data_IF_442030568759
#
_entry.id   IF_442030568759
#
_cell.length_a   1.000
_cell.length_b   1.000
_cell.length_c   1.000
_cell.angle_alpha   90.00
_cell.angle_beta   90.00
_cell.angle_gamma   90.00
#
_symmetry.space_group_name_H-M   'P 1'
#
loop_
_entity.id
_entity.type
_entity.pdbx_description
1 polymer ?
#
# COMPACT_ATOMS: atom_id res chain seq x y z
N UNK A 1 -10.56 -12.15 10.58
CA UNK A 1 -11.98 -12.08 9.51
C UNK A 1 -11.06 -11.51 8.11
N UNK A 2 -11.20 -12.02 7.24
CA UNK A 2 -10.47 -11.43 5.78
C UNK A 2 -11.04 -10.20 5.36
N UNK A 3 -9.53 -9.03 5.01
CA UNK A 3 -10.20 -8.03 4.53
C UNK A 3 -10.38 -7.69 3.18
N UNK A 4 -10.38 -8.86 2.36
CA UNK A 4 -10.64 -9.05 1.02
C UNK A 4 -12.11 -8.50 0.72
N UNK A 5 -12.39 -7.55 -0.06
CA UNK A 5 -13.43 -7.02 -0.32
C UNK A 5 -14.21 -5.76 0.87
N UNK A 6 -13.38 -5.47 1.57
CA UNK A 6 -13.81 -4.78 2.73
C UNK A 6 -13.63 -3.33 1.92
N UNK A 7 -15.01 -2.63 1.81
CA UNK A 7 -14.48 -1.47 1.61
C UNK A 7 -13.18 -0.45 2.77
N UNK A 8 -13.15 0.41 2.37
CA UNK A 8 -11.48 1.45 3.31
C UNK A 8 -13.06 1.96 3.93
N UNK A 9 -13.03 2.46 5.06
CA UNK A 9 -13.78 3.41 5.74
C UNK A 9 -13.41 4.44 5.90
N UNK A 10 -14.55 5.70 5.50
CA UNK A 10 -14.24 6.87 5.74
C UNK A 10 -13.18 7.50 6.69
N UNK A 11 -12.35 8.40 6.37
CA UNK A 11 -11.04 8.79 6.84
C UNK A 11 -10.40 10.30 6.27
N UNK A 12 -9.95 11.18 7.17
CA UNK A 12 -9.11 12.53 6.81
C UNK A 12 -8.27 12.65 7.60
N UNK A 13 -7.10 12.81 7.26
CA UNK A 13 -6.00 13.11 7.86
C UNK A 13 -5.43 14.06 7.28
N UNK A 14 -4.28 14.56 7.90
CA UNK A 14 -2.97 14.99 7.29
C UNK A 14 -1.56 13.81 7.17
N UNK A 15 -1.29 14.40 5.77
CA UNK A 15 -0.08 14.23 4.91
C UNK A 15 1.01 15.42 4.58
N UNK A 16 2.44 14.54 5.14
CA UNK A 16 3.57 15.36 4.27
C UNK A 16 3.80 15.57 2.92
N UNK A 17 3.74 15.91 1.90
CA UNK A 17 3.73 15.35 0.65
C UNK A 17 4.42 16.86 -0.14
N UNK A 18 5.83 16.50 -0.98
CA UNK A 18 5.80 17.95 -1.73
C UNK A 18 6.37 18.79 -1.08
N UNK A 19 7.02 18.77 0.23
CA UNK A 19 7.26 19.97 1.39
C UNK A 19 6.37 20.47 1.65
N UNK A 20 4.95 20.15 1.70
CA UNK A 20 3.66 20.62 2.20
C UNK A 20 3.32 19.73 3.11
N UNK A 21 2.17 20.76 3.84
CA UNK A 21 1.42 19.59 4.47
C UNK A 21 -0.56 19.61 3.83
N UNK A 22 -0.82 18.48 3.32
CA UNK A 22 -2.23 18.51 2.63
C UNK A 22 -2.97 17.71 3.53
N UNK A 23 -4.53 17.87 3.52
CA UNK A 23 -5.52 16.78 3.69
C UNK A 23 -5.35 16.05 2.77
N UNK A 24 -5.39 14.26 3.45
CA UNK A 24 -5.96 13.50 2.48
C UNK A 24 -7.20 12.22 3.03
N UNK A 25 -7.97 12.01 2.49
CA UNK A 25 -9.16 11.78 2.47
C UNK A 25 -9.76 10.57 1.55
N UNK A 26 -10.92 9.80 1.74
CA UNK A 26 -11.23 8.63 1.23
C UNK A 26 -11.72 9.32 0.28
N UNK A 27 -12.27 10.45 -0.29
CA UNK A 27 -12.26 10.94 -1.46
C UNK A 27 -11.33 11.23 -2.17
N UNK A 28 -10.25 11.35 -1.91
CA UNK A 28 -9.03 10.95 -2.71
C UNK A 28 -8.28 9.48 -3.19
N UNK A 29 -8.61 8.46 -2.54
CA UNK A 29 -8.63 7.24 -2.63
C UNK A 29 -9.42 6.93 -3.75
N UNK A 30 -10.60 7.14 -4.30
CA UNK A 30 -11.78 6.64 -4.93
C UNK A 30 -11.12 7.17 -6.66
N UNK A 31 -12.01 6.30 -7.22
CA UNK A 31 -11.70 6.41 -8.57
C UNK A 31 -10.12 5.82 -9.26
N UNK A 32 -9.51 5.78 -8.48
CA UNK A 32 -7.72 5.71 -8.52
C UNK A 32 -7.42 3.71 -7.82
N UNK A 33 -6.25 3.08 -8.55
CA UNK A 33 -5.48 2.72 -7.92
C UNK A 33 -4.79 2.94 -6.52
N UNK A 34 -4.83 2.37 -5.30
CA UNK A 34 -3.83 2.45 -4.22
C UNK A 34 -3.71 1.77 -4.09
N UNK A 35 -1.88 2.08 -3.18
CA UNK A 35 -1.64 1.34 -2.09
C UNK A 35 -1.33 1.76 -1.13
N UNK A 36 -1.72 1.57 0.19
CA UNK A 36 -1.73 1.82 1.69
C UNK A 36 -0.27 0.85 2.36
N UNK A 37 0.75 1.83 2.81
CA UNK A 37 1.54 1.19 3.14
C UNK A 37 2.04 1.04 4.34
N UNK A 38 1.70 0.28 5.10
CA UNK A 38 1.92 1.05 6.81
C UNK A 38 2.92 0.38 7.11
N UNK A 39 3.75 0.70 8.13
CA UNK A 39 4.78 0.59 9.10
C UNK A 39 4.74 1.49 10.58
N UNK A 40 5.85 0.59 11.62
CA UNK A 40 5.48 1.02 12.61
C UNK A 40 6.21 2.54 13.20
N UNK A 41 7.00 2.72 12.52
CA UNK A 41 7.64 4.63 13.24
C UNK A 41 8.41 4.80 12.12
N UNK A 42 8.34 6.31 12.30
CA UNK A 42 9.62 7.28 11.73
C UNK A 42 10.86 6.80 12.58
N UNK A 43 11.66 7.21 12.61
CA UNK A 43 13.32 7.01 12.59
C UNK A 43 13.58 5.76 13.46
N UNK A 44 13.31 4.44 12.51
CA UNK A 44 13.40 3.32 13.16
C UNK A 44 14.63 2.73 12.52
N UNK A 45 14.58 1.28 11.76
CA UNK A 45 15.56 0.92 11.35
C UNK A 45 15.41 -0.38 10.26
N UNK A 46 14.04 -0.62 10.16
CA UNK A 46 13.90 -1.78 8.54
C UNK A 46 13.03 -0.53 7.89
N UNK A 47 11.98 0.26 8.78
CA UNK A 47 11.29 1.07 7.75
C UNK A 47 12.05 1.97 7.01
N UNK A 48 13.13 2.84 6.73
CA UNK A 48 13.98 3.34 6.26
C UNK A 48 14.32 2.64 4.51
N UNK A 49 14.76 1.34 4.94
CA UNK A 49 14.86 0.39 3.54
C UNK A 49 13.88 0.29 3.21
N UNK A 50 12.17 -0.47 3.89
CA UNK A 50 11.63 -0.40 2.66
C UNK A 50 10.72 0.80 1.68
N UNK A 51 10.80 1.86 2.71
CA UNK A 51 10.18 3.32 2.02
C UNK A 51 10.92 3.54 0.75
N UNK A 52 12.48 3.38 1.09
CA UNK A 52 13.38 4.24 -0.06
C UNK A 52 13.16 2.79 -1.11
N UNK A 53 13.34 1.82 -1.24
CA UNK A 53 12.69 0.77 -1.76
C UNK A 53 11.50 1.13 -2.88
N UNK A 54 10.43 1.65 -2.13
CA UNK A 54 9.23 1.78 -2.10
C UNK A 54 9.27 3.19 -3.40
N UNK A 55 10.07 4.08 -2.93
CA UNK A 55 10.39 5.55 -3.56
C UNK A 55 10.92 5.22 -4.82
N UNK A 56 12.23 4.06 -4.87
CA UNK A 56 12.50 3.65 -6.08
C UNK A 56 11.94 3.22 -7.34
N UNK A 57 10.25 2.80 -6.69
CA UNK A 57 9.59 2.18 -7.73
C UNK A 57 8.49 3.35 -7.85
N UNK A 58 8.31 4.20 -6.97
CA UNK A 58 7.20 5.20 -7.30
C UNK A 58 6.66 6.09 -8.45
N UNK A 59 7.64 5.89 -9.70
CA UNK A 59 7.23 6.60 -10.78
C UNK A 59 6.34 4.86 -11.55
N UNK A 60 7.31 3.93 -11.54
CA UNK A 60 6.40 2.62 -11.94
C UNK A 60 5.35 2.83 -11.73
N UNK A 61 4.65 2.80 -10.83
CA UNK A 61 3.42 2.71 -9.64
C UNK A 61 2.73 3.81 -10.31
N UNK A 62 2.61 5.01 -10.78
CA UNK A 62 1.93 6.01 -11.09
C UNK A 62 2.04 5.90 -12.66
N UNK A 63 3.24 5.26 -13.04
CA UNK A 63 2.59 4.51 -14.65
C UNK A 63 1.72 3.67 -14.92
N UNK A 64 1.12 2.80 -14.16
CA UNK A 64 0.25 2.10 -13.97
C UNK A 64 -1.12 2.76 -13.34
N UNK A 65 -1.24 4.19 -13.15
CA UNK A 65 -2.22 4.54 -12.32
C UNK A 65 -2.62 4.01 -10.70
N UNK A 66 -1.68 3.83 -10.18
CA UNK A 66 -1.56 3.56 -8.83
C UNK A 66 -0.91 4.71 -8.00
N UNK A 67 -1.73 5.39 -6.99
CA UNK A 67 -0.90 6.03 -6.22
C UNK A 67 -0.38 5.10 -5.08
N UNK A 68 0.52 5.88 -4.09
CA UNK A 68 1.22 5.02 -2.78
C UNK A 68 0.84 5.96 -1.89
N UNK A 69 0.63 5.86 -1.33
CA UNK A 69 0.33 6.24 0.48
C UNK A 69 1.28 5.36 1.81
N UNK A 70 2.28 6.09 2.25
CA UNK A 70 2.59 5.76 3.39
C UNK A 70 1.96 5.84 4.66
N UNK A 71 1.80 4.64 5.53
CA UNK A 71 1.03 5.54 6.85
C UNK A 71 1.44 4.75 7.89
N UNK A 72 2.00 5.57 9.28
CA UNK A 72 2.24 5.54 10.82
C UNK A 72 1.50 6.59 11.55
N UNK A 73 1.32 5.89 12.87
CA UNK A 73 0.90 6.45 13.68
C UNK A 73 1.38 7.99 14.27
N UNK A 74 2.57 8.00 13.64
CA UNK A 74 3.16 9.23 13.62
C UNK A 74 3.05 10.75 13.33
N UNK A 75 2.91 11.71 13.36
CA UNK A 75 2.08 13.01 12.96
C UNK A 75 3.16 13.48 12.10
N UNK A 76 2.03 14.15 10.92
CA UNK A 76 3.09 15.31 9.48
C UNK A 76 4.27 16.05 10.06
N UNK A 77 3.98 16.67 11.19
CA UNK A 77 5.69 16.75 11.40
C UNK A 77 6.60 16.18 11.82
N UNK A 78 6.54 14.94 12.01
CA UNK A 78 7.55 13.90 12.57
C UNK A 78 7.98 13.58 11.27
N UNK A 79 6.72 12.92 10.11
CA UNK A 79 7.49 12.80 8.68
C UNK A 79 8.29 14.37 8.14
N UNK A 80 7.73 15.41 8.55
CA UNK A 80 9.10 16.22 7.68
C UNK A 80 9.83 16.36 8.07
N UNK A 81 10.41 16.47 9.73
CA UNK A 81 11.19 15.70 10.63
C UNK A 81 12.66 15.19 9.93
N UNK A 82 11.84 13.45 10.13
CA UNK A 82 12.30 12.79 9.69
C UNK A 82 12.92 12.43 7.74
N UNK A 83 11.60 13.35 6.83
CA UNK A 83 12.47 13.82 5.49
C UNK A 83 13.68 14.52 5.60
N UNK A 84 13.62 15.54 6.16
CA UNK A 84 14.73 16.55 6.11
C UNK A 84 15.80 15.90 6.87
N UNK A 85 15.91 14.67 7.68
CA UNK A 85 16.99 14.65 8.86
C UNK A 85 17.77 12.95 7.64
N UNK A 86 16.88 12.60 7.00
CA UNK A 86 17.41 11.40 6.20
C UNK A 86 17.48 11.33 5.08
N UNK A 87 18.71 10.71 4.49
CA UNK A 87 18.81 10.81 2.81
C UNK A 87 18.22 9.85 2.09
N UNK A 88 17.66 8.43 2.89
CA UNK A 88 16.95 7.67 2.36
C UNK A 88 15.37 8.32 2.54
N UNK A 89 15.33 8.80 3.60
CA UNK A 89 13.70 9.49 3.48
C UNK A 89 13.32 10.42 2.12
N UNK A 90 14.61 11.29 2.02
CA UNK A 90 14.24 12.58 1.32
C UNK A 90 14.10 11.67 0.00
N UNK A 91 14.14 10.84 -0.59
CA UNK A 91 13.92 10.41 -1.98
C UNK A 91 12.41 10.22 -1.73
N UNK A 92 11.62 10.12 -0.97
CA UNK A 92 10.06 9.89 -1.04
C UNK A 92 9.44 10.91 -1.80
N UNK A 93 8.55 11.03 -2.42
CA UNK A 93 7.94 11.84 -3.20
C UNK A 93 6.80 11.40 -3.40
N UNK A 94 5.67 10.43 -2.73
CA UNK A 94 4.37 9.76 -2.20
C UNK A 94 3.83 10.59 -0.96
N UNK A 95 2.85 10.98 -1.12
CA UNK A 95 2.11 11.36 0.53
C UNK A 95 2.20 10.22 1.95
N UNK A 96 2.72 10.48 2.41
CA UNK A 96 3.13 10.26 4.14
C UNK A 96 1.97 10.32 5.09
N UNK A 97 0.94 9.32 5.23
CA UNK A 97 0.05 10.16 5.84
C UNK A 97 0.46 9.89 7.67
N UNK A 98 0.22 10.84 8.40
CA UNK A 98 -0.37 10.49 9.58
C UNK A 98 -1.66 10.00 10.48
N UNK A 99 -1.24 9.13 11.35
CA UNK A 99 -2.55 8.80 11.71
C UNK A 99 -2.09 8.78 13.40
N UNK A 100 -2.17 9.88 14.25
CA UNK A 100 -1.79 9.85 15.41
C UNK A 100 -3.45 9.62 16.23
N UNK A 101 -4.25 9.31 15.75
CA UNK A 101 -5.47 9.05 16.29
C UNK A 101 -5.73 7.33 15.92
N UNK A 102 -4.58 6.79 15.53
CA UNK A 102 -5.05 5.51 15.22
C UNK A 102 -6.18 5.01 14.77
N UNK A 103 -6.65 5.41 13.90
CA UNK A 103 -7.80 5.15 13.25
C UNK A 103 -8.16 4.74 12.04
N UNK A 104 -6.99 5.41 11.28
CA UNK A 104 -6.63 4.28 10.12
C UNK A 104 -6.02 3.07 10.43
N UNK A 105 -5.33 3.12 11.43
CA UNK A 105 -4.15 1.83 11.53
C UNK A 105 -5.01 0.73 12.21
N UNK A 106 -6.27 1.02 13.20
CA UNK A 106 -6.87 0.22 13.62
C UNK A 106 -8.00 -0.23 12.50
N UNK A 107 -8.24 0.38 11.74
CA UNK A 107 -9.39 0.02 10.39
C UNK A 107 -8.64 -0.67 9.64
N UNK A 108 -7.77 -0.92 9.05
CA UNK A 108 -7.16 -1.88 8.38
C UNK A 108 -6.97 -2.96 9.14
N UNK A 109 -6.63 -3.35 10.70
CA UNK A 109 -6.40 -4.04 11.58
C UNK A 109 -4.88 -4.75 11.52
N UNK A 110 -4.44 -3.36 11.74
CA UNK A 110 -2.66 -3.36 11.81
C UNK A 110 -2.07 -2.46 12.66
N UNK A 111 -3.10 -1.87 13.70
CA UNK A 111 -2.78 -1.39 15.20
C UNK A 111 -1.98 -2.52 15.95
N UNK A 112 -0.99 -2.77 16.65
CA UNK A 112 -0.93 -2.65 17.67
C UNK A 112 -1.60 -2.25 18.89
N UNK A 113 -2.37 -2.41 19.67
CA UNK A 113 -3.06 -1.76 20.52
C UNK A 113 -2.24 -1.58 21.99
N UNK A 114 -1.20 -2.32 22.42
CA UNK A 114 -0.14 -2.19 23.52
C UNK A 114 0.99 -1.18 23.36
N UNK A 115 1.25 -1.02 22.00
CA UNK A 115 2.51 -0.14 21.22
C UNK A 115 2.04 0.81 20.75
N UNK A 116 0.71 1.21 20.40
CA UNK A 116 0.44 2.32 19.87
C UNK A 116 1.49 2.64 18.21
N UNK A 117 1.62 1.48 17.63
CA UNK A 117 2.25 1.10 16.34
C UNK A 117 1.15 0.42 15.50
N UNK A 118 1.95 0.89 14.05
CA UNK A 118 1.12 -0.01 12.57
C UNK A 118 2.72 -1.20 12.45
N UNK A 119 1.36 -2.26 12.46
CA UNK A 119 2.34 -3.45 11.44
C UNK A 119 2.42 -3.16 10.61
N UNK A 120 3.65 -4.15 9.80
CA UNK A 120 3.95 -3.67 8.38
C UNK A 120 2.80 -4.50 7.71
N UNK A 121 2.14 -3.69 7.25
CA UNK A 121 0.77 -3.97 6.87
C UNK A 121 0.71 -3.71 5.19
N UNK A 122 0.24 -4.03 4.49
CA UNK A 122 0.39 -3.64 2.49
C UNK A 122 -0.90 -3.70 2.44
N UNK A 123 -2.04 -2.94 1.55
CA UNK A 123 -2.92 -3.06 1.12
C UNK A 123 -3.06 -2.81 -0.16
N UNK A 124 -3.55 -3.29 -1.56
CA UNK A 124 -4.36 -2.91 -2.62
C UNK A 124 -5.52 -1.92 -2.51
N UNK A 125 -5.91 -1.22 -3.33
CA UNK A 125 -6.68 -0.34 -3.28
C UNK A 125 -7.26 -0.57 -4.36
N UNK A 126 -8.60 -1.02 -4.95
CA UNK A 126 -9.19 -0.93 -6.22
C UNK A 126 -10.41 0.39 -6.36
N UNK A 127 -10.51 1.03 -7.67
CA UNK A 127 -11.30 2.00 -7.98
C UNK A 127 -12.13 2.53 -7.05
N UNK A 128 -13.11 1.70 -6.62
CA UNK A 128 -14.58 1.30 -5.86
C UNK A 128 -14.03 2.03 -4.44
N UNK A 129 -12.83 1.47 -3.71
CA UNK A 129 -12.36 1.60 -2.42
C UNK A 129 -12.35 0.50 -1.81
N UNK A 130 -12.43 -0.70 -2.53
CA UNK A 130 -12.10 -2.06 -2.05
C UNK A 130 -10.64 -2.72 -2.04
N UNK A 131 -10.32 -3.45 -1.04
CA UNK A 131 -9.36 -3.61 -0.15
C UNK A 131 -9.47 -5.48 -1.20
N UNK A 132 -8.49 -5.19 -1.95
CA UNK A 132 -8.38 -6.45 -3.17
C UNK A 132 -6.98 -7.17 -3.07
N UNK A 133 -6.18 -7.19 -2.25
CA UNK A 133 -5.26 -7.56 -1.79
C UNK A 133 -4.46 -7.08 -0.68
N UNK A 134 -3.81 -7.37 0.37
CA UNK A 134 -3.09 -6.95 1.27
C UNK A 134 -1.98 -8.34 1.97
N UNK A 135 -1.03 -7.96 2.44
CA UNK A 135 -0.17 -8.94 3.32
C UNK A 135 0.18 -7.97 5.18
N UNK A 136 0.77 -8.52 5.67
CA UNK A 136 1.37 -8.25 7.13
C UNK A 136 2.28 -9.02 7.33
N UNK A 137 3.20 -8.62 7.65
CA UNK A 137 4.65 -9.18 7.68
C UNK A 137 5.05 -8.82 9.80
N UNK A 138 5.70 -9.73 9.71
CA UNK A 138 6.66 -9.44 11.29
C UNK A 138 7.09 -7.95 11.34
N UNK A 139 7.47 -7.33 12.21
CA UNK A 139 7.77 -6.10 12.57
C UNK A 139 9.44 -6.11 12.44
N UNK A 140 9.85 -7.16 11.95
CA UNK A 140 11.42 -7.25 11.95
C UNK A 140 11.62 -7.70 10.73
N UNK A 141 11.14 -8.16 9.33
CA UNK A 141 10.88 -8.52 8.30
C UNK A 141 10.60 -7.48 7.34
N UNK A 142 11.63 -6.86 6.60
CA UNK A 142 11.10 -5.77 5.67
C UNK A 142 10.43 -6.53 3.67
N UNK A 143 9.68 -5.44 3.72
CA UNK A 143 8.71 -6.20 2.62
C UNK A 143 9.91 -5.90 1.06
N UNK A 144 8.92 -6.08 -0.11
CA UNK A 144 9.82 -6.39 -1.50
C UNK A 144 8.78 -5.20 -2.31
N UNK A 145 9.25 -4.06 -2.76
CA UNK A 145 8.36 -3.18 -3.69
C UNK A 145 8.25 -3.45 -5.06
N UNK A 146 9.27 -4.46 -5.87
CA UNK A 146 8.84 -4.73 -6.61
C UNK A 146 7.88 -6.21 -6.85
N UNK A 147 7.86 -7.13 -5.85
CA UNK A 147 6.89 -7.60 -5.88
C UNK A 147 5.82 -6.77 -5.80
N UNK A 148 5.40 -6.13 -4.69
CA UNK A 148 4.33 -5.13 -4.87
C UNK A 148 3.59 -4.58 -5.89
N UNK A 149 4.92 -4.08 -6.81
CA UNK A 149 4.23 -3.63 -8.22
C UNK A 149 3.31 -4.16 -8.96
N UNK A 150 4.38 -5.92 -8.98
CA UNK A 150 3.68 -7.24 -9.57
C UNK A 150 2.68 -7.41 -9.40
N UNK A 151 2.16 -7.32 -8.05
CA UNK A 151 0.78 -8.03 -7.39
C UNK A 151 0.05 -6.53 -7.52
N UNK A 152 -0.10 -5.36 -7.81
CA UNK A 152 -0.84 -5.02 -8.11
C UNK A 152 -0.94 -4.53 -9.34
N UNK A 153 -0.15 -4.81 -10.53
CA UNK A 153 -0.68 -5.17 -12.27
C UNK A 153 -1.33 -6.52 -12.30
N UNK A 154 -1.12 -7.40 -11.15
CA UNK A 154 -2.22 -8.64 -11.57
C UNK A 154 -3.42 -8.26 -10.67
N UNK A 155 -3.68 -7.68 -9.94
CA UNK A 155 -5.19 -7.28 -9.65
C UNK A 155 -5.27 -6.60 -10.48
N UNK A 156 -4.91 -5.28 -11.35
CA UNK A 156 -5.56 -4.76 -12.10
C UNK A 156 -5.80 -5.15 -13.49
N UNK A 157 -4.83 -6.06 -14.06
CA UNK A 157 -5.17 -7.21 -15.15
C UNK A 157 -6.51 -7.71 -14.88
N UNK A 158 -6.62 -8.69 -13.42
CA UNK A 158 -8.14 -9.42 -13.20
C UNK A 158 -9.57 -8.26 -13.16
N UNK A 159 -9.35 -7.31 -12.84
CA UNK A 159 -10.20 -6.36 -12.76
C UNK A 159 -10.67 -6.18 -13.87
N UNK A 160 -9.75 -5.76 -14.91
CA UNK A 160 -10.21 -5.23 -16.43
C UNK A 160 -10.72 -6.26 -17.24
N UNK A 161 -10.39 -7.87 -16.72
CA UNK A 161 -10.23 -9.18 -17.27
C UNK A 161 -11.01 -9.93 -16.50
N UNK A 162 -12.56 -9.86 -15.93
CA UNK A 162 -13.28 -10.73 -15.19
C UNK A 162 -13.10 -12.15 -15.69
N UNK A 163 -13.17 -12.16 -16.70
CA UNK A 163 -13.33 -14.28 -17.15
C UNK A 163 -11.87 -14.91 -17.30
N UNK A 164 -10.78 -14.02 -16.50
CA UNK A 164 -9.02 -14.85 -17.19
C UNK A 164 -8.64 -14.56 -15.24
N UNK A 165 -7.89 -15.07 -15.07
CA UNK A 165 -7.21 -15.27 -13.47
C UNK A 165 -5.56 -15.12 -14.54
N UNK A 166 -4.66 -14.98 -13.25
CA UNK A 166 -2.97 -14.69 -13.44
C UNK A 166 -2.97 -15.80 -12.16
N UNK A 167 -2.39 -16.66 -12.76
CA UNK A 167 -1.23 -17.61 -12.06
C UNK A 167 -0.10 -17.07 -11.73
N UNK A 168 0.06 -18.09 -10.34
CA UNK A 168 1.72 -18.04 -10.18
C UNK A 168 2.62 -17.47 -10.54
N UNK A 169 3.55 -16.30 -9.49
CA UNK A 169 4.64 -15.57 -10.33
C UNK A 169 3.85 -14.84 -12.04
N UNK A 170 2.51 -14.64 -12.11
CA UNK A 170 2.35 -13.52 -12.97
C UNK A 170 2.48 -12.40 -13.41
N UNK A 171 3.47 -12.15 -14.57
CA UNK A 171 3.66 -10.44 -14.77
C UNK A 171 2.96 -10.26 -16.19
N UNK A 172 2.92 -8.87 -16.18
CA UNK A 172 2.34 -8.23 -17.26
C UNK A 172 3.18 -8.91 -18.75
N UNK A 173 1.98 -9.30 -19.68
CA UNK A 173 2.89 -9.93 -21.08
C UNK A 173 2.86 -11.29 -20.58
N UNK A 174 2.48 -11.95 -19.79
CA UNK A 174 2.60 -13.88 -19.44
C UNK A 174 1.35 -13.85 -19.79
N UNK A 175 1.36 -15.42 -19.81
CA UNK A 175 -0.49 -15.73 -20.30
C UNK A 175 -0.83 -15.96 -19.09
N UNK A 176 -2.06 -15.88 -19.26
CA UNK A 176 -3.06 -16.11 -18.36
C UNK A 176 -4.48 -17.32 -18.47
N UNK A 177 -4.97 -17.80 -17.63
CA UNK A 177 -5.97 -18.64 -17.74
C UNK A 177 -7.29 -18.47 -17.64
N UNK A 178 -8.24 -18.84 -18.62
CA UNK A 178 -9.82 -18.80 -18.84
C UNK A 178 -10.23 -20.05 -17.60
N UNK A 179 -10.56 -20.30 -16.41
CA UNK A 179 -11.33 -21.10 -16.14
C UNK A 179 -12.18 -21.78 -16.56
N UNK A 180 -12.71 -23.20 -17.05
CA UNK A 180 -13.70 -23.97 -17.39
C UNK A 180 -13.17 -25.01 -17.24
N UNK A 181 -14.08 -26.37 -17.18
CA UNK A 181 -14.12 -27.47 -17.13
C UNK A 181 -13.04 -28.43 -17.36
N UNK A 182 -12.68 -28.15 -18.76
CA UNK A 182 -11.56 -28.67 -19.13
C UNK A 182 -10.43 -28.73 -18.77
N UNK A 183 -10.01 -27.86 -18.11
CA UNK A 183 -8.52 -27.59 -17.26
C UNK A 183 -8.56 -27.96 -15.78
N UNK A 184 -9.74 -28.43 -15.50
CA UNK A 184 -9.63 -29.60 -13.98
C UNK A 184 -8.91 -31.03 -14.78
N UNK A 185 -7.41 -30.91 -14.02
CA UNK A 185 -6.94 -31.80 -13.51
C UNK A 185 -6.03 -31.70 -14.94
N UNK A 186 -6.08 -30.54 -15.39
CA UNK A 186 -4.88 -30.81 -16.25
C UNK A 186 -3.47 -29.79 -16.13
N UNK A 187 -3.84 -29.00 -15.41
CA UNK A 187 -2.37 -28.01 -14.68
C UNK A 187 -1.64 -28.51 -13.77
#
# INVERSE_FOLDING_TARGET
>A
MSMINKEISDFRTYAFHENDFKFVSKEDILGKWSVFFFYPADFTFVCPTELEDLADKYEQFGAIGCEVYSVSTDTHFVHKAWHDASDRIKKINYPMLADPTHAISRDFQVLIESDGLAERGTFIINPEGKIVGYEVTAGNVGRNAEELLRKVQACQFVHAHGDQVCPANWKPGAETLKPSLDLVGQL
#
